data_IF_317871959325
#
_entry.id   IF_317871959325
#
_cell.length_a   1.000
_cell.length_b   1.000
_cell.length_c   1.000
_cell.angle_alpha   90.00
_cell.angle_beta   90.00
_cell.angle_gamma   90.00
#
_symmetry.space_group_name_H-M   'P 1'
#
loop_
_entity.id
_entity.type
_entity.pdbx_description
1 polymer ?
#
# COMPACT_ATOMS: atom_id res chain seq x y z
N UNK A 1 -40.88 -25.50 31.48
CA UNK A 1 -41.39 -25.07 32.25
C UNK A 1 -40.65 -26.05 32.77
N UNK A 2 -40.21 -26.00 34.15
CA UNK A 2 -39.50 -26.95 34.86
C UNK A 2 -40.44 -26.96 35.99
N UNK A 3 -41.03 -28.29 35.92
CA UNK A 3 -41.98 -28.49 37.15
C UNK A 3 -40.77 -29.21 38.69
N UNK A 4 -41.41 -28.54 39.95
CA UNK A 4 -40.95 -29.77 40.67
C UNK A 4 -41.72 -31.15 40.70
N UNK A 5 -41.18 -32.37 41.01
CA UNK A 5 -41.77 -33.40 41.35
C UNK A 5 -40.97 -33.95 42.12
N UNK A 6 -41.77 -34.81 43.13
CA UNK A 6 -41.73 -35.41 43.66
C UNK A 6 -41.14 -36.41 43.72
N UNK A 7 -39.68 -36.58 44.75
CA UNK A 7 -38.69 -38.16 43.90
C UNK A 7 -39.10 -39.52 44.55
N UNK A 8 -40.08 -39.88 44.84
CA UNK A 8 -41.02 -41.09 45.02
C UNK A 8 -42.32 -41.45 44.51
N UNK A 9 -42.48 -40.53 44.36
CA UNK A 9 -44.21 -40.78 43.81
C UNK A 9 -44.46 -39.65 42.52
N UNK A 10 -43.53 -39.03 41.90
CA UNK A 10 -43.44 -38.63 40.21
C UNK A 10 -44.27 -37.28 40.21
N UNK A 11 -45.39 -37.22 41.29
CA UNK A 11 -46.26 -36.32 41.10
C UNK A 11 -45.60 -34.42 41.43
N UNK A 12 -46.31 -33.78 40.28
CA UNK A 12 -46.40 -32.40 40.28
C UNK A 12 -46.51 -31.84 41.50
N UNK A 13 -45.64 -31.24 42.24
CA UNK A 13 -46.19 -30.20 43.56
C UNK A 13 -45.03 -28.65 43.31
N UNK A 14 -45.13 -27.82 44.03
CA UNK A 14 -44.56 -26.64 44.45
C UNK A 14 -42.86 -26.76 45.04
N UNK A 15 -42.51 -26.00 44.35
CA UNK A 15 -40.98 -25.88 45.08
C UNK A 15 -40.96 -25.89 46.16
N UNK A 16 -39.94 -26.32 47.15
CA UNK A 16 -39.77 -25.64 48.41
C UNK A 16 -39.71 -24.25 48.72
N UNK A 17 -40.15 -23.60 49.99
CA UNK A 17 -39.98 -21.91 49.87
C UNK A 17 -38.08 -22.25 50.38
N UNK A 18 -37.67 -22.54 50.93
CA UNK A 18 -36.25 -22.53 51.11
C UNK A 18 -35.16 -22.66 49.82
N UNK A 19 -35.87 -23.09 48.63
CA UNK A 19 -35.10 -23.20 47.37
C UNK A 19 -34.99 -21.82 46.50
N UNK A 20 -36.30 -21.16 46.96
CA UNK A 20 -36.94 -19.57 46.32
C UNK A 20 -35.85 -18.69 46.30
N UNK A 21 -35.18 -18.41 48.02
CA UNK A 21 -33.58 -17.34 47.55
C UNK A 21 -32.59 -17.85 46.94
N UNK A 22 -32.67 -19.22 47.10
CA UNK A 22 -31.19 -19.64 46.42
C UNK A 22 -31.58 -19.39 44.90
N UNK A 23 -32.87 -19.93 44.32
CA UNK A 23 -33.19 -19.85 42.34
C UNK A 23 -32.64 -18.03 42.57
N UNK A 24 -33.41 -17.13 43.17
CA UNK A 24 -33.12 -15.91 43.07
C UNK A 24 -31.58 -15.68 42.93
N UNK A 25 -31.15 -15.70 43.84
CA UNK A 25 -29.56 -15.38 44.16
C UNK A 25 -29.01 -15.84 42.61
N UNK A 26 -29.20 -17.58 42.59
CA UNK A 26 -28.67 -17.54 41.10
C UNK A 26 -29.20 -16.54 39.87
N UNK A 27 -29.97 -16.84 39.89
CA UNK A 27 -30.64 -15.78 38.74
C UNK A 27 -29.94 -14.66 38.44
N UNK A 28 -30.14 -14.17 39.82
CA UNK A 28 -28.83 -12.64 40.00
C UNK A 28 -27.72 -12.79 39.65
N UNK A 29 -26.64 -13.65 39.72
CA UNK A 29 -25.83 -13.91 39.03
C UNK A 29 -25.44 -14.38 37.62
N UNK A 30 -26.49 -14.77 37.33
CA UNK A 30 -26.67 -15.52 35.70
C UNK A 30 -26.84 -14.25 34.49
N UNK A 31 -27.91 -13.67 35.60
CA UNK A 31 -27.87 -11.97 35.13
C UNK A 31 -26.91 -11.04 35.11
N UNK A 32 -26.45 -10.93 36.12
CA UNK A 32 -24.99 -9.95 35.92
C UNK A 32 -23.64 -10.63 35.03
N UNK A 33 -24.18 -12.04 35.09
CA UNK A 33 -22.87 -12.35 34.14
C UNK A 33 -23.24 -12.00 32.73
N UNK A 34 -24.59 -12.07 32.13
CA UNK A 34 -25.15 -12.21 30.70
C UNK A 34 -24.83 -10.91 30.60
N UNK A 35 -25.36 -9.69 31.46
CA UNK A 35 -25.08 -8.06 30.93
C UNK A 35 -23.81 -7.98 30.92
N UNK A 36 -22.77 -8.69 31.41
CA UNK A 36 -21.23 -8.62 31.36
C UNK A 36 -20.77 -9.16 30.07
N UNK A 37 -21.51 -9.88 29.57
CA UNK A 37 -20.79 -10.57 28.15
C UNK A 37 -21.60 -9.77 26.95
N UNK A 38 -22.90 -9.21 27.28
CA UNK A 38 -23.47 -8.24 26.40
C UNK A 38 -22.59 -6.86 26.11
N UNK A 39 -22.04 -6.64 27.20
CA UNK A 39 -21.53 -5.14 27.24
C UNK A 39 -19.96 -5.38 26.73
N UNK A 40 -19.63 -6.27 27.08
CA UNK A 40 -18.40 -6.90 25.82
C UNK A 40 -18.52 -7.27 24.51
N UNK A 41 -19.21 -7.89 24.34
CA UNK A 41 -19.94 -7.46 22.96
C UNK A 41 -20.30 -6.71 22.25
N UNK A 42 -20.69 -5.48 22.94
CA UNK A 42 -21.54 -4.45 22.66
C UNK A 42 -19.57 -3.50 22.20
N UNK A 43 -18.64 -3.88 23.04
CA UNK A 43 -17.69 -3.15 23.15
C UNK A 43 -16.90 -3.57 21.92
N UNK A 44 -16.40 -4.63 21.80
CA UNK A 44 -16.03 -5.18 20.42
C UNK A 44 -16.63 -4.81 19.35
N UNK A 45 -17.87 -4.82 19.26
CA UNK A 45 -18.50 -4.47 17.96
C UNK A 45 -18.10 -2.36 17.63
N UNK A 46 -18.20 -1.78 18.86
CA UNK A 46 -17.80 -0.66 18.62
C UNK A 46 -16.42 -0.84 18.04
N UNK A 47 -15.53 -1.34 18.87
CA UNK A 47 -13.84 -0.89 18.41
C UNK A 47 -13.58 -1.47 17.06
N UNK A 48 -14.66 -2.55 16.75
CA UNK A 48 -15.00 -2.89 15.07
C UNK A 48 -15.02 -2.11 14.36
N UNK A 49 -16.34 -1.29 14.64
CA UNK A 49 -16.49 -0.20 13.67
C UNK A 49 -15.63 0.85 13.95
N UNK A 50 -15.05 1.56 15.03
CA UNK A 50 -14.00 2.48 15.11
C UNK A 50 -12.54 2.09 14.05
N UNK A 51 -12.10 1.15 14.14
CA UNK A 51 -11.14 0.36 13.33
C UNK A 51 -11.59 0.69 12.05
N UNK A 52 -12.90 0.48 11.44
CA UNK A 52 -13.03 0.12 10.41
C UNK A 52 -13.25 1.81 9.46
N UNK A 53 -13.48 2.61 10.44
CA UNK A 53 -13.91 3.98 9.72
C UNK A 53 -12.89 4.67 9.47
N UNK A 54 -11.88 4.40 11.21
CA UNK A 54 -9.99 4.90 10.83
C UNK A 54 -9.41 4.44 9.46
N UNK A 55 -9.57 3.77 9.51
CA UNK A 55 -8.73 2.41 8.47
C UNK A 55 -9.53 2.77 6.33
N UNK A 56 -10.78 2.77 6.56
CA UNK A 56 -11.16 3.54 5.41
C UNK A 56 -11.58 4.48 5.69
N UNK A 57 -10.94 5.55 6.57
CA UNK A 57 -10.49 7.25 6.10
C UNK A 57 -9.24 7.59 5.85
N UNK A 58 -8.52 6.34 6.30
CA UNK A 58 -7.00 6.91 6.00
C UNK A 58 -6.57 5.91 4.53
N UNK A 59 -7.83 5.02 3.77
CA UNK A 59 -7.42 4.93 2.65
C UNK A 59 -8.40 5.82 1.56
N UNK A 60 -9.38 6.46 2.11
CA UNK A 60 -9.57 7.76 1.71
C UNK A 60 -8.65 8.65 1.16
N UNK A 61 -7.69 8.82 1.85
CA UNK A 61 -7.05 9.83 1.93
C UNK A 61 -5.84 10.02 0.10
N UNK A 62 -6.18 8.71 0.08
CA UNK A 62 -5.48 8.67 -1.17
C UNK A 62 -6.75 8.37 -2.27
N UNK A 63 -7.22 8.68 -3.44
CA UNK A 63 -7.69 8.33 -4.33
C UNK A 63 -7.80 6.79 -4.99
N UNK A 64 -6.59 5.95 -4.47
CA UNK A 64 -5.86 5.22 -5.48
C UNK A 64 -6.21 3.88 -4.15
N UNK A 65 -6.35 3.55 -2.89
CA UNK A 65 -6.67 2.83 -2.09
C UNK A 65 -7.55 2.71 -1.68
N UNK A 66 -9.28 3.34 -2.70
CA UNK A 66 -10.50 2.79 -2.16
C UNK A 66 -11.08 1.94 -2.06
N UNK A 67 -10.99 0.83 -0.63
CA UNK A 67 -11.27 -0.20 -0.46
C UNK A 67 -10.22 -1.31 0.02
N UNK A 68 -8.88 -1.24 -0.12
CA UNK A 68 -8.38 -1.79 0.08
C UNK A 68 -8.04 -2.47 1.82
N UNK A 69 -7.91 -1.38 2.43
CA UNK A 69 -7.99 -2.24 3.82
C UNK A 69 -9.19 -2.81 4.22
N UNK A 70 -10.43 -3.36 3.45
CA UNK A 70 -11.41 -4.13 3.44
C UNK A 70 -11.62 -4.81 2.75
N UNK A 71 -10.18 -5.34 1.73
CA UNK A 71 -10.07 -5.97 1.06
C UNK A 71 -9.46 -7.67 1.54
N UNK A 72 -8.07 -6.69 1.82
CA UNK A 72 -6.84 -7.59 2.64
C UNK A 72 -7.19 -8.41 3.82
N UNK A 73 -8.64 -7.89 4.87
CA UNK A 73 -8.88 -8.78 5.74
C UNK A 73 -9.17 -10.44 4.94
N UNK A 74 -10.21 -9.99 4.14
CA UNK A 74 -10.31 -11.20 3.42
C UNK A 74 -9.77 -12.16 3.16
N UNK A 75 -8.72 -11.88 2.19
CA UNK A 75 -7.04 -12.64 1.86
C UNK A 75 -7.02 -13.33 3.14
N UNK A 76 -6.44 -12.81 3.70
CA UNK A 76 -5.74 -13.13 4.94
C UNK A 76 -6.54 -14.05 6.06
N UNK A 77 -7.92 -14.06 6.40
CA UNK A 77 -8.91 -14.42 6.85
C UNK A 77 -8.92 -16.04 5.84
N UNK A 78 -9.40 -15.82 4.39
CA UNK A 78 -9.20 -17.31 3.71
C UNK A 78 -8.02 -17.66 3.79
N UNK A 79 -7.37 -16.83 3.32
CA UNK A 79 -5.34 -18.35 3.71
C UNK A 79 -5.06 -18.56 4.90
N UNK A 80 -5.52 -17.93 6.09
CA UNK A 80 -5.60 -18.38 7.45
C UNK A 80 -6.17 -20.08 7.82
N UNK A 81 -7.53 -19.72 6.77
CA UNK A 81 -8.67 -20.80 7.41
C UNK A 81 -8.41 -22.20 6.67
N UNK A 82 -7.66 -21.88 5.27
CA UNK A 82 -7.26 -22.65 4.33
C UNK A 82 -6.25 -23.80 4.77
N UNK A 83 -5.27 -22.60 6.01
CA UNK A 83 -3.80 -22.65 6.62
C UNK A 83 -4.42 -24.19 7.88
N UNK A 84 -5.38 -23.73 8.77
CA UNK A 84 -6.08 -23.96 9.71
C UNK A 84 -7.03 -25.63 8.93
N UNK A 85 -7.85 -25.57 7.65
CA UNK A 85 -8.15 -26.94 7.34
C UNK A 85 -7.43 -27.69 6.55
N UNK A 86 -5.89 -27.49 6.58
CA UNK A 86 -4.90 -28.49 6.09
C UNK A 86 -5.01 -29.53 6.44
N UNK A 87 -5.15 -30.57 6.28
CA UNK A 87 -4.58 -32.06 7.03
C UNK A 87 -3.38 -32.64 6.45
N UNK A 88 -2.68 -32.08 5.95
CA UNK A 88 -1.57 -32.39 5.32
C UNK A 88 -0.28 -30.95 4.92
N UNK A 89 0.96 -31.81 5.03
CA UNK A 89 2.41 -30.73 4.41
C UNK A 89 2.17 -30.07 5.99
N UNK A 90 3.40 -28.69 5.49
CA UNK A 90 3.43 -27.89 6.70
C UNK A 90 2.41 -27.25 7.78
N UNK A 91 1.25 -26.96 7.20
CA UNK A 91 0.55 -26.52 7.82
C UNK A 91 -0.67 -27.70 8.60
N UNK A 92 -0.47 -28.76 8.89
CA UNK A 92 -0.97 -29.75 9.71
C UNK A 92 -1.61 -29.51 11.02
N UNK A 93 -0.40 -28.63 11.11
CA UNK A 93 -0.46 -29.36 12.72
C UNK A 93 -0.92 -27.18 13.42
N UNK A 94 -0.79 -26.77 12.38
CA UNK A 94 -1.44 -25.03 12.86
C UNK A 94 -2.84 -24.98 12.63
N UNK A 95 -3.29 -24.56 13.49
CA UNK A 95 -4.95 -23.92 14.36
C UNK A 95 -4.33 -22.74 15.00
N UNK A 96 -5.56 -22.40 14.46
CA UNK A 96 -5.94 -20.39 14.84
C UNK A 96 -7.04 -20.39 15.73
N UNK A 97 -6.93 -20.21 17.04
CA UNK A 97 -8.10 -20.23 17.99
C UNK A 97 -9.29 -18.95 17.61
N UNK A 98 -10.58 -18.78 18.06
CA UNK A 98 -11.21 -17.51 18.05
C UNK A 98 -10.90 -16.32 18.12
N UNK A 99 -9.93 -16.38 19.18
CA UNK A 99 -9.35 -14.95 19.57
C UNK A 99 -8.10 -14.70 18.28
N UNK A 100 -7.46 -15.69 17.94
CA UNK A 100 -6.08 -15.43 17.18
C UNK A 100 -6.54 -14.90 15.88
N UNK A 101 -8.10 -15.49 15.22
CA UNK A 101 -8.00 -15.27 14.13
C UNK A 101 -8.64 -14.00 14.44
N UNK A 102 -9.26 -13.22 15.34
CA UNK A 102 -10.05 -12.17 15.63
C UNK A 102 -8.45 -11.52 15.87
N UNK A 103 -7.84 -11.25 16.23
CA UNK A 103 -6.38 -10.75 16.40
C UNK A 103 -5.36 -10.69 14.90
N UNK A 104 -5.31 -11.45 14.00
CA UNK A 104 -5.21 -11.33 12.59
C UNK A 104 -6.04 -10.48 11.67
N UNK A 105 -7.67 -10.72 11.83
CA UNK A 105 -8.45 -9.74 11.70
C UNK A 105 -8.16 -8.04 11.88
N UNK A 106 -7.30 -8.07 13.08
CA UNK A 106 -7.64 -6.73 13.50
C UNK A 106 -6.37 -6.04 12.94
N UNK A 107 -5.28 -6.80 12.70
CA UNK A 107 -3.75 -6.55 12.38
C UNK A 107 -4.66 -6.78 10.81
N UNK A 108 -5.06 -7.20 9.72
CA UNK A 108 -5.25 -6.90 8.58
C UNK A 108 -6.05 -5.44 8.25
N UNK A 109 -6.56 -5.21 9.26
CA UNK A 109 -7.39 -3.79 8.96
C UNK A 109 -6.39 -3.04 9.43
N UNK A 110 -5.53 -3.02 10.43
CA UNK A 110 -5.06 -1.75 10.77
C UNK A 110 -3.33 -1.66 10.22
N UNK A 111 -2.86 -2.68 9.09
CA UNK A 111 -1.79 -2.66 8.71
C UNK A 111 -1.22 -1.43 7.94
N UNK A 112 -1.74 -0.66 7.41
CA UNK A 112 -1.78 0.61 6.63
C UNK A 112 -1.50 1.68 7.38
N UNK A 113 -2.28 1.51 8.63
CA UNK A 113 -2.84 2.73 9.61
C UNK A 113 -1.80 4.19 9.78
N UNK A 114 -0.54 3.70 10.31
CA UNK A 114 0.52 4.70 9.17
C UNK A 114 0.47 5.66 8.42
N UNK A 115 -0.13 5.25 7.37
CA UNK A 115 -0.24 6.28 6.34
C UNK A 115 -1.16 7.35 6.61
N UNK A 116 -1.44 7.50 7.31
CA UNK A 116 -2.10 9.19 8.43
C UNK A 116 -0.75 10.12 8.04
N UNK A 117 0.29 9.41 8.59
CA UNK A 117 1.70 10.35 8.74
C UNK A 117 2.33 10.68 7.07
N UNK A 118 1.86 9.83 5.85
CA UNK A 118 2.77 9.93 5.08
C UNK A 118 2.08 11.16 4.12
N UNK A 119 2.83 12.13 3.36
CA UNK A 119 2.02 12.87 2.45
C UNK A 119 1.69 12.43 1.47
N UNK A 120 0.44 13.05 0.72
CA UNK A 120 -0.01 13.10 -0.14
C UNK A 120 0.58 12.91 -1.56
N UNK A 121 1.10 14.18 -1.66
CA UNK A 121 2.05 14.26 -2.66
C UNK A 121 3.42 13.52 -2.96
N UNK A 122 3.42 12.37 -2.21
CA UNK A 122 4.76 11.28 -2.09
C UNK A 122 3.74 10.15 -2.53
N UNK A 123 2.78 9.81 -1.81
CA UNK A 123 2.28 8.58 -2.23
C UNK A 123 1.68 8.59 -3.73
N UNK A 124 0.86 9.79 -3.99
CA UNK A 124 0.28 9.48 -5.43
C UNK A 124 0.94 10.21 -6.51
N UNK A 125 2.66 10.68 -6.30
CA UNK A 125 3.34 10.80 -7.10
C UNK A 125 3.15 10.09 -8.56
N UNK A 126 2.71 10.90 -9.50
CA UNK A 126 2.79 10.63 -11.01
C UNK A 126 3.87 10.68 -11.76
N UNK A 127 4.36 12.00 -11.54
CA UNK A 127 5.54 12.29 -12.20
C UNK A 127 6.74 12.33 -11.64
N UNK A 128 7.71 12.71 -12.25
CA UNK A 128 9.21 12.97 -11.14
C UNK A 128 9.56 13.81 -10.64
N UNK A 129 8.98 14.99 -11.34
CA UNK A 129 8.56 16.45 -10.89
C UNK A 129 7.22 16.88 -9.84
N UNK A 130 6.55 15.87 -9.46
CA UNK A 130 5.48 16.03 -8.95
C UNK A 130 5.76 16.22 -7.21
N UNK A 131 5.43 17.41 -7.11
CA UNK A 131 5.28 17.10 -5.40
C UNK A 131 3.87 17.96 -5.45
N UNK A 132 3.56 19.37 -4.47
CA UNK A 132 2.08 19.50 -4.29
C UNK A 132 1.45 20.02 -5.39
N UNK A 133 1.93 20.06 -6.59
CA UNK A 133 1.97 20.17 -8.32
C UNK A 133 3.15 19.53 -9.27
N UNK A 134 3.29 19.53 -10.25
CA UNK A 134 3.56 19.06 -11.33
C UNK A 134 4.59 20.15 -11.80
N UNK A 135 5.76 20.26 -11.57
CA UNK A 135 6.59 21.16 -11.69
C UNK A 135 6.95 21.16 -13.13
N UNK A 136 7.00 20.76 -14.25
CA UNK A 136 6.76 20.19 -15.18
C UNK A 136 6.53 21.66 -16.32
N UNK A 137 5.60 22.21 -15.88
CA UNK A 137 5.15 23.71 -16.17
C UNK A 137 5.81 24.95 -15.59
N UNK A 138 6.33 24.53 -14.39
CA UNK A 138 7.37 25.68 -14.23
C UNK A 138 8.38 25.68 -15.17
N UNK A 139 9.17 24.42 -15.37
CA UNK A 139 10.12 24.51 -16.41
C UNK A 139 10.45 24.47 -17.69
N UNK A 140 9.02 24.17 -18.39
CA UNK A 140 8.50 25.07 -19.45
C UNK A 140 8.47 26.28 -19.59
N UNK A 141 7.74 27.39 -18.33
CA UNK A 141 7.99 28.58 -18.29
C UNK A 141 9.32 29.20 -18.30
N UNK A 142 10.58 28.23 -17.76
CA UNK A 142 11.69 28.85 -17.54
C UNK A 142 12.47 29.09 -19.40
N UNK A 143 12.02 27.95 -19.96
CA UNK A 143 12.17 27.57 -21.56
C UNK A 143 11.51 28.93 -21.97
N UNK A 144 10.47 29.11 -21.80
CA UNK A 144 10.04 30.37 -22.37
C UNK A 144 10.70 31.72 -22.27
N UNK A 145 11.24 32.31 -20.66
CA UNK A 145 12.50 32.95 -21.02
C UNK A 145 13.71 32.60 -21.36
N UNK A 146 14.10 31.27 -22.08
CA UNK A 146 15.44 31.41 -22.77
C UNK A 146 14.72 31.75 -24.05
N UNK A 147 13.77 31.41 -24.47
CA UNK A 147 13.81 31.70 -25.83
C UNK A 147 13.17 33.13 -26.46
N UNK A 148 12.93 33.67 -25.14
CA UNK A 148 12.71 35.43 -25.52
C UNK A 148 13.81 36.02 -24.98
N UNK A 149 14.73 35.69 -23.96
CA UNK A 149 16.37 35.98 -24.31
C UNK A 149 16.90 36.17 -25.45
N UNK A 150 16.71 34.47 -26.01
CA UNK A 150 17.33 34.72 -27.53
C UNK A 150 17.05 35.45 -28.55
N UNK A 151 15.81 35.46 -28.61
CA UNK A 151 14.87 36.53 -29.40
C UNK A 151 15.27 37.83 -29.32
N UNK A 152 15.63 38.32 -28.18
CA UNK A 152 16.11 39.60 -27.44
C UNK A 152 17.77 39.91 -28.41
N UNK A 153 18.30 39.09 -27.73
CA UNK A 153 19.80 38.74 -28.00
C UNK A 153 20.18 39.06 -30.03
N UNK A 154 19.09 37.77 -30.63
CA UNK A 154 19.14 38.44 -32.25
C UNK A 154 18.51 39.81 -32.62
N UNK A 155 17.57 40.30 -31.86
CA UNK A 155 17.39 41.96 -32.33
C UNK A 155 18.17 42.65 -32.19
N UNK A 156 19.09 42.12 -30.79
CA UNK A 156 20.13 43.12 -30.80
C UNK A 156 21.14 43.38 -31.75
N UNK A 157 21.77 42.28 -32.41
CA UNK A 157 22.25 41.98 -32.53
C UNK A 157 22.11 42.19 -34.13
N UNK A 158 20.97 42.12 -34.81
CA UNK A 158 20.37 42.53 -36.01
C UNK A 158 20.15 44.13 -36.72
N UNK A 159 20.70 44.56 -35.52
CA UNK A 159 20.64 46.07 -35.11
C UNK A 159 21.68 46.65 -35.47
N UNK A 160 22.65 45.93 -35.27
CA UNK A 160 23.84 46.42 -35.39
C UNK A 160 24.75 46.62 -37.02
N UNK A 161 25.30 48.03 -37.18
CA UNK A 161 26.12 48.03 -38.37
C UNK A 161 27.02 47.43 -38.94
N UNK A 162 26.55 46.30 -40.41
CA UNK A 162 26.93 45.37 -40.84
C UNK A 162 26.72 44.17 -40.71
N UNK A 163 25.70 44.07 -39.70
CA UNK A 163 25.21 42.15 -39.29
C UNK A 163 24.61 41.80 -40.47
N UNK A 164 25.24 40.30 -40.76
CA UNK A 164 24.51 39.47 -41.84
C UNK A 164 23.04 39.33 -41.06
N UNK A 165 21.82 39.31 -41.35
CA UNK A 165 20.52 38.87 -40.73
C UNK A 165 20.39 37.72 -41.55
N UNK A 166 20.98 37.27 -42.29
CA UNK A 166 20.82 35.77 -42.73
C UNK A 166 21.43 34.77 -41.68
N UNK A 167 22.61 34.75 -41.55
CA UNK A 167 23.39 34.02 -40.55
C UNK A 167 22.74 34.36 -39.07
N UNK A 168 22.82 35.24 -38.53
CA UNK A 168 22.00 35.65 -37.69
C UNK A 168 20.93 35.40 -36.96
N UNK A 169 19.68 35.32 -38.16
CA UNK A 169 18.22 34.72 -38.24
C UNK A 169 18.60 33.18 -38.15
N UNK A 170 19.33 32.30 -38.89
CA UNK A 170 19.13 31.08 -38.87
C UNK A 170 20.25 30.46 -37.49
N UNK A 171 20.92 31.37 -36.76
CA UNK A 171 21.22 31.42 -35.50
C UNK A 171 20.37 31.30 -34.30
N UNK A 172 18.94 31.85 -34.56
CA UNK A 172 18.48 32.26 -33.96
C UNK A 172 16.93 31.04 -33.89
N UNK A 173 16.67 30.81 -35.48
CA UNK A 173 15.93 29.80 -35.59
C UNK A 173 16.36 28.42 -35.11
N UNK A 174 17.88 27.90 -35.48
CA UNK A 174 18.39 27.24 -34.61
C UNK A 174 18.23 26.71 -33.07
N UNK A 175 18.14 28.03 -32.29
CA UNK A 175 18.60 27.93 -30.95
C UNK A 175 16.82 27.85 -30.17
N UNK A 176 16.22 28.39 -31.19
CA UNK A 176 14.74 28.19 -30.57
C UNK A 176 14.47 26.59 -30.91
N UNK A 177 14.93 26.08 -31.85
CA UNK A 177 14.56 24.43 -32.29
C UNK A 177 15.35 23.71 -31.09
N UNK A 178 16.44 23.96 -30.59
CA UNK A 178 17.28 23.14 -29.50
C UNK A 178 16.90 23.27 -28.17
N UNK A 179 15.88 24.59 -27.95
CA UNK A 179 15.11 25.18 -26.73
C UNK A 179 13.99 23.86 -27.06
N UNK A 180 13.44 24.20 -27.88
CA UNK A 180 11.57 23.09 -27.89
C UNK A 180 12.14 21.53 -27.69
N UNK A 181 12.91 21.26 -28.51
CA UNK A 181 13.51 19.50 -28.47
C UNK A 181 13.92 19.74 -26.39
N UNK A 182 15.10 20.77 -26.13
CA UNK A 182 15.15 20.21 -24.70
C UNK A 182 13.72 19.97 -24.13
N UNK A 183 12.84 20.87 -24.41
CA UNK A 183 11.50 20.86 -23.63
C UNK A 183 10.53 19.50 -23.48
N UNK A 184 10.87 19.06 -25.02
CA UNK A 184 9.93 18.07 -25.67
C UNK A 184 10.93 16.72 -24.60
N UNK A 185 11.88 16.87 -24.22
CA UNK A 185 12.72 15.41 -23.94
C UNK A 185 12.36 16.08 -22.10
N UNK A 186 12.41 16.90 -21.64
CA UNK A 186 12.39 16.99 -20.29
C UNK A 186 10.63 16.67 -19.55
N UNK A 187 9.74 17.05 -20.28
CA UNK A 187 8.35 16.51 -20.40
C UNK A 187 8.05 14.91 -20.67
N UNK A 188 9.04 14.19 -21.24
CA UNK A 188 9.10 13.02 -21.61
C UNK A 188 10.05 12.72 -20.47
N UNK A 189 10.98 13.04 -20.13
CA UNK A 189 11.66 12.61 -19.10
C UNK A 189 11.29 12.47 -17.41
N UNK A 190 9.86 13.62 -17.31
CA UNK A 190 9.37 13.37 -16.43
C UNK A 190 7.93 12.25 -15.82
N UNK A 191 7.62 11.72 -17.10
CA UNK A 191 6.72 10.63 -16.69
C UNK A 191 6.72 9.37 -15.93
N UNK A 192 8.25 9.09 -16.14
CA UNK A 192 8.68 8.08 -15.43
C UNK A 192 8.40 6.66 -15.82
N UNK A 193 9.43 5.77 -15.78
CA UNK A 193 9.21 4.72 -16.12
C UNK A 193 9.79 3.46 -15.56
N UNK A 194 10.20 1.98 -16.38
CA UNK A 194 10.75 0.58 -16.11
C UNK A 194 12.17 1.49 -16.18
N UNK A 195 12.64 2.14 -16.41
CA UNK A 195 14.63 2.33 -16.84
C UNK A 195 14.46 3.44 -17.84
N UNK A 196 15.02 4.17 -17.11
CA UNK A 196 16.12 5.69 -17.79
C UNK A 196 17.53 5.19 -18.02
N UNK A 197 17.58 5.73 -19.11
CA UNK A 197 19.33 5.13 -19.92
C UNK A 197 20.20 6.27 -19.33
N UNK A 198 21.66 5.84 -19.48
CA UNK A 198 22.73 6.60 -18.94
C UNK A 198 22.96 8.42 -19.14
N UNK A 199 22.53 7.96 -20.94
CA UNK A 199 22.53 8.96 -22.13
C UNK A 199 21.32 10.30 -21.81
N UNK A 200 20.24 9.55 -21.11
CA UNK A 200 19.29 10.51 -20.87
C UNK A 200 19.47 11.57 -19.64
N UNK A 201 20.34 10.90 -18.82
CA UNK A 201 20.81 11.05 -17.33
C UNK A 201 21.66 12.26 -17.60
N UNK A 202 22.45 12.17 -18.43
CA UNK A 202 23.74 12.97 -18.95
C UNK A 202 23.05 14.10 -19.74
N UNK A 203 22.12 14.15 -20.24
CA UNK A 203 21.49 14.93 -21.24
C UNK A 203 20.75 15.87 -20.29
N UNK A 204 20.15 15.04 -18.83
CA UNK A 204 19.51 16.29 -18.05
C UNK A 204 20.44 17.22 -17.50
N UNK A 205 21.15 16.28 -17.23
CA UNK A 205 22.47 17.50 -16.41
C UNK A 205 23.34 18.78 -17.47
N UNK A 206 23.29 18.09 -18.57
CA UNK A 206 23.77 19.41 -19.70
C UNK A 206 22.83 20.40 -20.10
N UNK A 207 21.28 19.93 -19.57
CA UNK A 207 20.08 20.79 -19.87
C UNK A 207 20.18 21.52 -17.98
N UNK A 208 20.49 21.09 -17.59
CA UNK A 208 20.36 21.75 -16.09
C UNK A 208 21.69 23.12 -16.39
N UNK A 209 22.78 22.32 -16.92
CA UNK A 209 23.43 23.24 -16.80
C UNK A 209 23.58 24.38 -17.35
N UNK A 210 22.36 24.65 -18.35
CA UNK A 210 22.14 25.92 -18.76
C UNK A 210 21.62 27.20 -17.82
N UNK A 211 22.54 28.48 -17.81
CA UNK A 211 21.72 29.69 -17.11
C UNK A 211 20.56 30.26 -17.46
N UNK A 212 19.89 30.67 -16.59
CA UNK A 212 18.69 31.89 -16.68
C UNK A 212 18.47 32.81 -15.65
N UNK A 213 18.06 33.65 -16.03
CA UNK A 213 17.89 34.79 -14.93
C UNK A 213 16.53 34.84 -14.02
N UNK A 214 16.59 34.78 -12.74
CA UNK A 214 15.32 34.48 -11.94
C UNK A 214 14.37 36.15 -12.17
N UNK A 215 13.36 36.05 -11.14
CA UNK A 215 12.88 37.09 -11.30
C UNK A 215 13.34 38.41 -10.35
N UNK A 216 14.36 37.94 -9.48
CA UNK A 216 15.34 38.97 -9.11
C UNK A 216 16.65 39.49 -10.12
N UNK A 217 16.57 38.79 -10.82
CA UNK A 217 17.46 39.66 -11.77
C UNK A 217 18.78 38.50 -11.97
N UNK A 218 18.99 37.81 -10.88
CA UNK A 218 20.14 36.97 -10.60
C UNK A 218 20.07 35.89 -11.68
N UNK A 219 21.14 34.98 -11.96
CA UNK A 219 21.73 34.14 -12.58
C UNK A 219 21.71 32.70 -11.69
N UNK A 220 21.03 32.06 -12.31
CA UNK A 220 20.36 30.31 -11.76
C UNK A 220 20.86 29.24 -12.70
N UNK A 221 21.17 27.65 -12.26
CA UNK A 221 21.58 27.27 -13.08
C UNK A 221 19.63 26.65 -13.33
N UNK A 222 19.45 26.27 -14.74
CA UNK A 222 18.44 26.19 -15.22
C UNK A 222 17.21 25.46 -14.93
N UNK A 223 17.83 24.09 -14.27
CA UNK A 223 17.46 22.94 -13.34
C UNK A 223 17.91 23.50 -11.76
N UNK A 224 17.57 23.48 -10.40
CA UNK A 224 17.75 22.99 -9.63
C UNK A 224 18.23 21.61 -8.69
N UNK A 225 19.32 21.64 -8.09
CA UNK A 225 19.74 20.09 -7.69
C UNK A 225 18.18 19.47 -7.42
N UNK A 226 17.24 19.84 -6.96
CA UNK A 226 16.28 18.69 -6.30
C UNK A 226 15.58 18.78 -7.91
N UNK A 227 15.38 19.11 -8.86
CA UNK A 227 14.71 19.04 -10.18
C UNK A 227 15.78 17.87 -11.04
N UNK A 228 16.72 18.09 -10.61
CA UNK A 228 18.30 17.17 -11.57
C UNK A 228 17.89 16.07 -10.61
N UNK A 229 17.74 15.91 -9.56
CA UNK A 229 17.58 14.92 -8.73
C UNK A 229 16.67 13.72 -8.63
N UNK A 230 15.49 14.57 -8.96
CA UNK A 230 14.03 13.91 -9.54
C UNK A 230 14.07 13.27 -10.89
N UNK A 231 14.66 14.51 -11.79
CA UNK A 231 14.26 13.80 -13.57
C UNK A 231 15.66 12.81 -13.96
N UNK A 232 16.76 12.63 -12.72
CA UNK A 232 17.16 11.14 -13.05
C UNK A 232 16.87 10.22 -12.64
N UNK A 233 15.85 10.06 -11.65
CA UNK A 233 15.54 8.83 -11.68
C UNK A 233 15.37 7.76 -12.06
N UNK A 234 16.08 6.56 -12.03
CA UNK A 234 16.17 5.55 -12.76
C UNK A 234 15.26 4.54 -13.12
N UNK A 235 14.62 4.38 -12.12
CA UNK A 235 13.22 3.79 -12.32
C UNK A 235 11.98 4.36 -11.52
N UNK A 236 10.82 4.35 -12.20
CA UNK A 236 9.61 4.67 -11.30
C UNK A 236 10.01 6.67 -11.46
N UNK A 237 9.05 6.85 -9.71
CA UNK A 237 8.82 8.82 -10.03
C UNK A 237 9.32 8.74 -8.84
N UNK A 238 9.95 8.05 -7.62
CA UNK A 238 10.03 8.57 -6.55
C UNK A 238 11.68 8.63 -6.11
N UNK A 239 12.44 9.67 -5.57
CA UNK A 239 13.85 9.02 -5.27
C UNK A 239 14.24 8.59 -4.22
N UNK A 240 15.21 8.67 -3.47
CA UNK A 240 15.85 7.68 -2.40
C UNK A 240 14.93 8.19 -1.10
N UNK A 241 15.08 9.81 -0.83
CA UNK A 241 14.03 10.69 -0.09
C UNK A 241 12.77 10.47 0.43
N UNK A 242 11.94 10.73 -0.94
CA UNK A 242 10.68 10.48 -1.28
C UNK A 242 10.32 8.34 -0.89
N UNK A 243 11.44 7.72 -1.17
CA UNK A 243 11.13 6.14 -0.75
C UNK A 243 11.54 5.97 0.72
N UNK A 244 12.17 6.60 1.81
CA UNK A 244 12.19 6.65 3.10
C UNK A 244 10.75 7.20 3.26
N UNK A 245 10.27 8.18 3.16
CA UNK A 245 8.76 8.78 3.73
C UNK A 245 7.72 8.37 3.46
N UNK A 246 7.99 7.16 2.34
CA UNK A 246 6.74 5.95 2.20
C UNK A 246 7.32 5.14 2.56
N UNK A 247 8.40 4.50 2.79
CA UNK A 247 8.43 3.06 3.74
C UNK A 247 8.23 3.12 5.34
N UNK A 248 8.67 5.02 6.16
CA UNK A 248 8.05 5.05 7.48
C UNK A 248 6.60 5.16 7.73
N UNK A 249 5.83 4.58 6.38
CA UNK A 249 4.36 4.33 7.11
C UNK A 249 4.34 3.16 7.99
N UNK A 250 5.24 2.38 7.70
CA UNK A 250 5.38 0.54 8.51
C UNK A 250 6.21 0.80 9.70
N UNK A 251 6.97 1.92 9.81
CA UNK A 251 7.06 2.37 11.67
C UNK A 251 6.59 2.95 12.12
N UNK A 252 6.05 3.65 11.47
CA UNK A 252 4.39 4.98 12.21
C UNK A 252 3.24 3.84 12.70
N UNK A 253 3.51 2.75 11.84
CA UNK A 253 2.24 1.33 12.25
C UNK A 253 2.39 1.07 13.38
N UNK A 254 3.86 0.19 13.29
CA UNK A 254 4.12 -0.14 14.28
C UNK A 254 4.08 0.69 15.79
N UNK A 255 4.44 1.88 15.40
CA UNK A 255 4.61 2.91 16.45
C UNK A 255 3.03 3.20 17.82
N UNK A 256 2.14 3.67 16.30
CA UNK A 256 1.11 3.80 16.76
C UNK A 256 0.14 2.31 17.47
N UNK A 257 0.62 1.52 17.11
CA UNK A 257 -0.33 0.05 17.64
C UNK A 257 0.35 -0.18 18.68
N UNK A 258 1.58 0.01 19.29
CA UNK A 258 2.33 -0.59 20.46
C UNK A 258 1.85 0.48 21.15
N UNK A 259 1.44 1.65 21.19
CA UNK A 259 0.65 3.08 21.77
C UNK A 259 -0.64 2.67 22.42
N UNK A 260 -1.14 1.48 21.69
CA UNK A 260 -2.25 1.25 22.02
C UNK A 260 -2.69 0.41 23.12
N UNK A 261 -3.56 0.10 24.24
CA UNK A 261 -3.79 -1.11 25.36
C UNK A 261 -4.52 -2.13 25.08
N UNK A 262 -4.00 -2.86 23.78
CA UNK A 262 -4.41 -4.15 23.71
C UNK A 262 -4.69 -5.18 24.58
N UNK A 263 -5.35 -5.75 24.48
CA UNK A 263 -5.86 -6.74 26.02
C UNK A 263 -4.59 -8.00 25.47
N UNK A 264 -4.33 -9.03 26.40
CA UNK A 264 -4.02 -10.40 26.05
C UNK A 264 -3.93 -10.95 24.48
N UNK A 265 -5.16 -10.57 24.39
CA UNK A 265 -5.83 -11.70 23.21
C UNK A 265 -5.30 -10.44 21.62
N UNK A 266 -4.65 -9.51 21.89
CA UNK A 266 -4.61 -8.86 20.61
C UNK A 266 -3.61 -8.38 20.71
N UNK A 267 -2.58 -9.09 21.37
CA UNK A 267 -0.47 -8.65 21.59
C UNK A 267 0.19 -8.36 20.45
N UNK A 268 -0.13 -8.87 19.47
CA UNK A 268 0.32 -9.41 18.45
C UNK A 268 -0.02 -8.82 17.45
N UNK A 269 -0.60 -7.79 17.05
CA UNK A 269 -1.20 -6.57 16.31
C UNK A 269 -0.28 -6.46 15.59
N UNK A 270 0.51 -5.45 16.72
CA UNK A 270 1.55 -4.71 16.19
C UNK A 270 2.55 -5.66 15.37
N UNK A 271 2.85 -6.20 15.40
CA UNK A 271 3.68 -7.87 14.98
C UNK A 271 3.15 -8.05 13.22
N UNK A 272 2.13 -8.21 13.43
CA UNK A 272 1.49 -8.84 12.15
C UNK A 272 0.96 -7.95 11.25
N UNK A 273 0.41 -6.32 11.58
CA UNK A 273 0.23 -5.30 10.92
C UNK A 273 1.73 -4.85 10.48
N UNK A 274 2.91 -4.95 11.06
CA UNK A 274 4.53 -4.31 10.84
C UNK A 274 4.66 -5.01 10.16
N UNK A 275 4.65 -6.46 10.11
CA UNK A 275 5.45 -7.33 9.18
C UNK A 275 5.20 -7.53 7.87
N UNK A 276 3.93 -6.62 7.18
CA UNK A 276 3.53 -7.38 5.36
C UNK A 276 4.63 -6.36 5.01
N UNK A 277 5.67 -5.69 5.05
CA UNK A 277 6.23 -5.74 3.84
C UNK A 277 8.18 -5.99 4.29
N UNK A 278 8.23 -6.75 5.09
CA UNK A 278 9.17 -7.91 5.57
C UNK A 278 9.26 -8.52 4.20
N UNK A 279 10.43 -9.31 4.34
CA UNK A 279 10.96 -10.31 3.39
C UNK A 279 11.95 -11.30 3.50
N UNK A 280 11.08 -12.75 3.63
CA UNK A 280 11.93 -13.94 3.99
C UNK A 280 13.70 -13.52 3.40
N UNK A 281 13.85 -12.90 2.95
CA UNK A 281 15.51 -13.09 2.78
C UNK A 281 15.90 -12.19 3.49
N UNK A 282 15.51 -11.04 4.31
CA UNK A 282 16.26 -10.13 5.11
C UNK A 282 16.12 -8.74 4.25
N UNK A 283 15.47 -8.84 3.14
CA UNK A 283 15.72 -7.15 2.56
C UNK A 283 14.48 -6.43 2.55
N UNK A 284 12.88 -6.99 3.22
CA UNK A 284 12.30 -6.24 3.43
C UNK A 284 12.56 -4.86 4.91
N UNK A 285 11.82 -4.59 5.03
CA UNK A 285 12.12 -3.26 6.01
C UNK A 285 10.19 -3.36 7.01
N UNK A 286 10.50 -2.94 8.23
CA UNK A 286 11.50 -1.95 8.54
C UNK A 286 12.54 -2.88 9.50
N UNK A 287 12.54 -3.59 9.95
CA UNK A 287 13.47 -4.96 10.95
C UNK A 287 14.31 -5.59 10.14
N UNK A 288 13.91 -5.63 8.91
CA UNK A 288 14.70 -6.48 8.03
C UNK A 288 14.61 -8.13 8.60
N UNK A 289 13.70 -8.49 8.72
CA UNK A 289 13.30 -9.81 9.53
C UNK A 289 13.55 -11.06 8.68
N UNK A 290 14.13 -12.03 8.62
CA UNK A 290 14.46 -13.38 7.62
C UNK A 290 13.42 -13.89 8.05
N UNK A 291 13.21 -14.90 7.25
CA UNK A 291 11.76 -15.47 7.59
C UNK A 291 11.20 -16.63 8.71
N UNK A 292 12.68 -17.37 9.20
CA UNK A 292 12.95 -18.02 10.75
C UNK A 292 11.61 -17.03 11.79
N UNK A 293 12.20 -15.39 11.25
CA UNK A 293 11.92 -14.54 12.69
C UNK A 293 10.48 -14.00 12.49
N UNK A 294 9.79 -14.28 11.70
CA UNK A 294 8.52 -13.81 11.13
C UNK A 294 7.88 -14.79 11.29
N UNK A 295 5.82 -14.74 11.71
CA UNK A 295 4.88 -15.81 12.47
C UNK A 295 4.58 -15.65 10.99
N UNK A 296 3.66 -17.21 11.38
CA UNK A 296 2.74 -17.82 10.08
C UNK A 296 1.85 -16.17 9.60
N UNK A 297 0.67 -15.71 10.41
CA UNK A 297 0.36 -15.00 10.43
C UNK A 297 0.86 -13.62 9.76
N UNK A 298 1.75 -12.68 10.43
CA UNK A 298 2.42 -12.01 9.47
C UNK A 298 3.08 -12.06 8.01
N UNK A 299 3.44 -13.29 7.49
CA UNK A 299 3.53 -14.26 6.30
C UNK A 299 2.29 -13.96 5.51
N UNK A 300 1.36 -14.41 6.05
CA UNK A 300 0.09 -14.16 5.48
C UNK A 300 -0.05 -13.15 5.34
N UNK A 301 -0.43 -12.13 6.11
CA UNK A 301 -0.49 -10.24 5.48
C UNK A 301 0.11 -10.13 4.42
N UNK A 302 1.65 -10.26 4.13
CA UNK A 302 2.50 -10.34 2.71
C UNK A 302 2.17 -10.27 1.75
N UNK A 303 1.34 -11.83 1.53
CA UNK A 303 1.00 -12.64 0.86
C UNK A 303 -0.68 -12.05 0.31
N UNK A 304 -1.53 -11.20 1.67
CA UNK A 304 -2.38 -11.16 1.02
C UNK A 304 -2.73 -9.68 0.70
N UNK A 305 -1.41 -8.80 1.60
CA UNK A 305 -1.68 -7.78 0.62
C UNK A 305 -1.17 -7.42 -1.15
N UNK A 306 -0.40 -8.27 -1.28
CA UNK A 306 0.89 -7.86 -2.31
C UNK A 306 -0.35 -8.31 -3.49
N UNK A 307 -1.12 -9.59 -3.07
CA UNK A 307 -2.35 -9.82 -4.32
C UNK A 307 -3.65 -8.99 -4.32
N UNK A 308 -3.90 -8.45 -2.80
CA UNK A 308 -5.09 -7.28 -3.16
C UNK A 308 -4.40 -6.13 -4.13
N UNK A 309 -2.88 -5.71 -3.53
CA UNK A 309 -2.06 -4.55 -4.01
C UNK A 309 -2.20 -4.80 -6.07
N UNK A 310 -1.86 -5.95 -6.33
CA UNK A 310 -1.60 -6.58 -7.89
C UNK A 310 -3.06 -6.48 -8.33
N UNK A 311 -4.21 -6.76 -7.98
CA UNK A 311 -5.90 -7.21 -8.51
C UNK A 311 -6.21 -5.80 -8.53
N UNK A 312 -6.15 -4.88 -7.60
CA UNK A 312 -6.81 -3.39 -7.58
C UNK A 312 -7.16 -2.84 -8.86
N UNK A 313 -7.86 -2.74 -9.12
CA UNK A 313 -8.77 -2.00 -10.48
C UNK A 313 -9.44 -0.71 -10.24
N UNK A 314 -9.04 0.05 -8.70
CA UNK A 314 -9.50 1.27 -8.47
C UNK A 314 -8.38 1.94 -8.78
N UNK A 315 -6.61 1.83 -9.23
CA UNK A 315 -5.77 2.78 -9.62
C UNK A 315 -6.00 3.37 -11.31
N UNK A 316 -6.29 5.03 -11.26
CA UNK A 316 -6.42 5.41 -12.63
C UNK A 316 -5.60 5.28 -13.26
N UNK A 317 -3.95 5.04 -13.29
CA UNK A 317 -2.82 5.51 -13.71
C UNK A 317 -2.31 4.18 -14.28
N UNK A 318 -2.49 2.79 -13.53
CA UNK A 318 -2.94 1.42 -14.18
C UNK A 318 -3.71 0.65 -14.52
N UNK A 319 -3.72 -0.10 -14.87
CA UNK A 319 -4.78 -1.28 -15.67
C UNK A 319 -4.90 -2.61 -14.60
N UNK A 320 -5.65 -2.95 -14.18
CA UNK A 320 -5.90 -4.15 -13.19
C UNK A 320 -5.06 -4.75 -13.94
N UNK A 321 -4.51 -5.75 -12.73
CA UNK A 321 -3.35 -7.10 -13.79
C UNK A 321 -4.75 -8.12 -13.73
N UNK A 322 -4.29 -9.60 -14.29
CA UNK A 322 -5.10 -10.23 -14.75
C UNK A 322 -4.27 -11.36 -13.40
N UNK A 323 -5.48 -12.54 -13.31
CA UNK A 323 -5.01 -13.46 -12.41
C UNK A 323 -3.93 -14.32 -12.78
N UNK A 324 -3.42 -14.52 -14.06
CA UNK A 324 -2.21 -14.91 -14.36
C UNK A 324 -0.85 -13.73 -14.37
N UNK A 325 -1.37 -12.71 -14.75
CA UNK A 325 -0.20 -11.58 -14.56
C UNK A 325 0.44 -11.43 -12.83
N UNK A 326 -0.75 -11.45 -12.21
CA UNK A 326 -0.79 -11.01 -10.68
C UNK A 326 -0.05 -12.26 -10.17
N UNK A 327 -0.49 -13.79 -10.18
CA UNK A 327 0.05 -15.21 -9.81
C UNK A 327 1.84 -15.17 -10.17
N UNK A 328 1.94 -14.91 -11.81
CA UNK A 328 2.97 -14.70 -12.42
C UNK A 328 4.11 -14.00 -11.79
N UNK A 329 3.89 -12.83 -11.38
CA UNK A 329 4.95 -11.57 -10.31
C UNK A 329 4.82 -12.17 -9.02
N UNK A 330 3.86 -12.27 -8.64
CA UNK A 330 4.18 -13.43 -6.70
C UNK A 330 5.03 -14.93 -7.17
N UNK A 331 4.80 -15.67 -8.40
CA UNK A 331 6.24 -16.38 -8.35
C UNK A 331 7.10 -16.29 -8.70
N UNK A 332 7.83 -14.86 -9.04
CA UNK A 332 9.09 -14.50 -9.26
C UNK A 332 9.15 -14.09 -7.57
N UNK A 333 8.14 -13.54 -6.87
CA UNK A 333 8.71 -13.08 -5.17
C UNK A 333 9.18 -14.49 -4.69
N UNK A 334 8.10 -15.28 -5.00
CA UNK A 334 8.53 -16.82 -4.14
C UNK A 334 10.42 -16.81 -4.65
N UNK A 335 10.42 -17.04 -5.56
CA UNK A 335 11.89 -17.09 -6.03
C UNK A 335 13.15 -16.57 -5.42
N UNK A 336 12.54 -15.41 -5.48
CA UNK A 336 13.45 -14.42 -4.47
C UNK A 336 13.16 -14.43 -2.93
N UNK A 337 12.52 -15.42 -2.83
CA UNK A 337 12.48 -15.44 -1.29
C UNK A 337 11.98 -14.27 -0.39
N UNK A 338 11.16 -13.55 -1.14
CA UNK A 338 10.68 -12.48 -0.68
C UNK A 338 9.04 -12.96 0.22
N UNK A 339 8.43 -13.80 -0.53
CA UNK A 339 7.20 -14.37 -0.06
C UNK A 339 7.57 -15.77 0.43
N UNK A 340 6.59 -16.28 0.88
CA UNK A 340 6.49 -17.62 1.84
C UNK A 340 6.00 -18.81 0.95
N UNK A 341 7.17 -19.80 0.00
CA UNK A 341 6.35 -20.60 -0.91
C UNK A 341 5.60 -21.68 -0.19
N UNK A 342 5.18 -21.81 0.78
CA UNK A 342 4.29 -22.66 1.12
C UNK A 342 3.17 -22.29 1.42
N UNK A 343 3.05 -20.86 1.77
CA UNK A 343 1.91 -20.17 1.76
C UNK A 343 1.43 -20.13 0.44
N UNK A 344 2.03 -19.59 -0.31
CA UNK A 344 1.56 -19.25 -1.78
C UNK A 344 1.04 -20.42 -1.87
N UNK A 345 2.22 -21.99 -2.08
CA UNK A 345 1.22 -22.95 -2.75
C UNK A 345 -0.11 -23.17 -1.91
N UNK A 346 -0.34 -23.09 -0.82
CA UNK A 346 -1.41 -23.22 -0.53
C UNK A 346 -2.61 -21.99 -0.70
N UNK A 347 -2.14 -20.95 -1.02
CA UNK A 347 -2.97 -20.13 -1.49
C UNK A 347 -3.62 -20.35 -3.24
N UNK A 348 -2.96 -21.20 -4.01
CA UNK A 348 -3.26 -21.89 -5.07
C UNK A 348 -3.99 -23.26 -4.86
N UNK A 349 -3.82 -23.55 -4.20
CA UNK A 349 -4.52 -25.22 -4.17
C UNK A 349 -5.07 -25.15 -3.18
N UNK A 350 -5.52 -24.00 -2.10
CA UNK A 350 -6.75 -24.24 -1.39
C UNK A 350 -7.77 -23.30 -2.05
N UNK A 351 -7.41 -22.96 -3.31
CA UNK A 351 -8.34 -22.45 -4.12
C UNK A 351 -8.71 -20.68 -3.49
N UNK A 352 -7.68 -20.14 -2.74
CA UNK A 352 -8.17 -19.01 -2.12
C UNK A 352 -7.91 -17.45 -2.81
N UNK A 353 -6.75 -17.66 -3.83
CA UNK A 353 -7.14 -16.30 -5.39
C UNK A 353 -8.41 -16.62 -5.93
N UNK A 354 -8.96 -17.86 -6.35
CA UNK A 354 -10.25 -17.73 -6.83
C UNK A 354 -11.62 -17.56 -6.32
N UNK A 355 -11.42 -18.11 -5.29
CA UNK A 355 -12.59 -17.52 -4.64
C UNK A 355 -12.53 -16.09 -4.24
N UNK A 356 -11.49 -15.84 -3.73
CA UNK A 356 -11.55 -14.40 -3.73
C UNK A 356 -11.83 -13.43 -5.20
N UNK A 357 -11.14 -13.77 -6.22
CA UNK A 357 -11.42 -13.22 -7.57
C UNK A 357 -12.81 -13.64 -7.83
N UNK A 358 -13.79 -14.66 -7.90
CA UNK A 358 -14.95 -14.54 -8.08
C UNK A 358 -16.10 -13.37 -7.54
N UNK A 359 -15.52 -13.51 -6.10
CA UNK A 359 -16.29 -12.80 -5.33
C UNK A 359 -16.04 -11.05 -5.32
N UNK A 360 -14.78 -10.30 -5.62
CA UNK A 360 -14.39 -9.35 -5.23
C UNK A 360 -13.26 -8.48 -6.71
N UNK A 361 -13.65 -9.22 -7.70
CA UNK A 361 -12.42 -8.88 -9.08
C UNK A 361 -13.50 -8.63 -10.03
N UNK A 362 -13.05 -7.75 -11.39
CA UNK A 362 -14.29 -7.85 -12.74
C UNK A 362 -13.78 -8.71 -13.00
N UNK A 363 -15.27 -9.33 -13.74
CA UNK A 363 -15.10 -10.75 -14.71
C UNK A 363 -13.83 -10.03 -16.03
N UNK A 364 -13.16 -9.18 -16.32
CA UNK A 364 -12.36 -9.18 -17.26
C UNK A 364 -10.75 -9.62 -16.33
N UNK A 365 -10.71 -9.49 -15.17
CA UNK A 365 -9.35 -10.07 -14.87
C UNK A 365 -9.37 -11.19 -14.24
N UNK A 366 -10.58 -12.14 -14.50
CA UNK A 366 -10.69 -13.88 -14.16
C UNK A 366 -10.24 -14.31 -15.20
N UNK A 367 -8.99 -14.42 -15.84
CA UNK A 367 -8.43 -15.54 -16.85
C UNK A 367 -8.13 -16.74 -16.40
N UNK A 368 -8.45 -17.60 -17.16
CA UNK A 368 -7.76 -18.84 -17.21
C UNK A 368 -6.22 -19.49 -16.73
N UNK A 369 -6.50 -20.17 -15.42
CA UNK A 369 -5.40 -20.24 -14.27
C UNK A 369 -4.91 -21.81 -14.52
N UNK A 370 -4.02 -21.96 -15.05
CA UNK A 370 -3.26 -23.38 -14.82
C UNK A 370 -2.28 -22.77 -13.76
N UNK A 371 -2.75 -23.61 -12.61
CA UNK A 371 -1.90 -23.38 -11.41
C UNK A 371 -0.75 -24.45 -11.30
N UNK A 372 -0.26 -25.34 -11.87
CA UNK A 372 0.60 -26.50 -12.08
C UNK A 372 1.89 -25.41 -12.53
N UNK A 373 1.62 -24.19 -13.42
CA UNK A 373 2.65 -23.73 -13.87
C UNK A 373 3.57 -22.83 -13.01
N UNK A 374 2.77 -22.97 -11.54
CA UNK A 374 3.61 -22.21 -10.20
C UNK A 374 4.00 -23.28 -9.01
N UNK A 375 3.48 -23.87 -9.34
CA UNK A 375 3.93 -25.25 -8.26
C UNK A 375 5.12 -25.74 -8.30
N UNK A 376 5.58 -25.89 -9.09
CA UNK A 376 7.20 -26.67 -9.83
C UNK A 376 8.22 -27.48 -9.11
#
# INVERSE_FOLDING_TARGET
LINARDAKTGEVGAFDVDLQPIIEALASQAAVALDNQLLLDKQRKLLESFIQVIASAIDAKSPYTGGHCQRVPVIAEMLAAAACDSESGPFRDFALSEDEQYELYIASWLHDCGKVTTPEYVVDKATKLETIYDRIETVKTRLEVLKRDAEIAYLKAATEPGADAESLRAEFEARLAELDDHGAFLENANLGGEFMADEMIERVQEIAALSWRDASGQEQPFLSENEVDNLCIKRGTLNDEEREVINNHIVMTIEMLEQLPFPKTLVRVPEFAGGHHEKLDGTGYPQGLTGEQMSLPARMMAIADIFEALTAADRPYKKAKTLTESLRIMSFMVKDQHIDAELFRLFLEGGVYQRYAEAHLLPEQIDDVSIADYLG
#
